data_IF_957784929725
#
_entry.id   IF_957784929725
#
_cell.length_a   1.000
_cell.length_b   1.000
_cell.length_c   1.000
_cell.angle_alpha   90.00
_cell.angle_beta   90.00
_cell.angle_gamma   90.00
#
_symmetry.space_group_name_H-M   'P 1'
#
loop_
_entity.id
_entity.type
_entity.pdbx_description
1 polymer ?
#
# COMPACT_ATOMS: atom_id res chain seq x y z
N UNK A 1 39.68 13.42 4.74
CA UNK A 1 38.66 13.15 6.18
C UNK A 1 37.17 13.98 6.12
N UNK A 2 36.35 12.89 5.98
CA UNK A 2 34.94 13.78 6.23
C UNK A 2 34.33 13.01 7.72
N UNK A 3 34.26 13.85 8.72
CA UNK A 3 34.18 13.78 9.89
C UNK A 3 32.35 14.18 9.89
N UNK A 4 31.57 13.17 9.75
CA UNK A 4 30.28 12.89 9.88
C UNK A 4 29.90 13.23 11.34
N UNK A 5 29.50 15.02 11.71
CA UNK A 5 28.56 14.65 12.99
C UNK A 5 27.30 14.30 13.31
N UNK A 6 26.96 13.68 14.38
CA UNK A 6 25.77 13.21 14.42
C UNK A 6 25.29 14.52 15.45
N UNK A 7 23.89 15.15 15.06
CA UNK A 7 23.75 15.85 15.88
C UNK A 7 22.70 15.27 16.75
N UNK A 8 23.19 14.77 18.16
CA UNK A 8 22.38 14.37 19.61
C UNK A 8 21.43 15.10 19.71
N UNK A 9 21.40 16.49 19.56
CA UNK A 9 20.03 17.62 19.58
C UNK A 9 19.07 17.53 19.08
N UNK A 10 19.23 17.23 17.98
CA UNK A 10 17.90 17.20 17.28
C UNK A 10 16.30 16.99 17.81
N UNK A 11 15.95 17.47 18.32
CA UNK A 11 15.12 16.76 19.35
C UNK A 11 13.85 17.35 19.01
N UNK A 12 13.65 17.61 17.27
CA UNK A 12 12.49 18.46 16.72
C UNK A 12 11.66 17.04 16.67
N UNK A 13 10.68 16.35 17.30
CA UNK A 13 9.89 15.93 16.93
C UNK A 13 9.56 15.84 15.66
N UNK A 14 10.08 14.56 14.86
CA UNK A 14 9.43 14.58 13.59
C UNK A 14 8.19 14.19 13.11
N UNK A 15 7.05 15.38 13.02
CA UNK A 15 5.76 14.95 13.23
C UNK A 15 5.37 15.31 11.74
N UNK A 16 4.00 14.46 10.89
CA UNK A 16 3.63 14.91 9.73
C UNK A 16 1.88 14.28 10.29
N UNK A 17 1.62 16.11 9.42
CA UNK A 17 0.26 15.76 9.39
C UNK A 17 -0.27 15.25 7.90
N UNK A 18 -1.44 14.23 7.36
CA UNK A 18 -1.78 13.75 6.40
C UNK A 18 -3.37 13.25 6.14
N UNK A 19 -3.33 13.18 4.82
CA UNK A 19 -5.09 12.49 4.98
C UNK A 19 -4.99 11.43 3.90
N UNK A 20 -5.58 10.21 4.24
CA UNK A 20 -5.39 8.81 3.83
C UNK A 20 -6.87 8.95 2.77
N UNK A 21 -7.18 8.73 1.28
CA UNK A 21 -8.58 7.77 0.84
C UNK A 21 -8.10 6.30 -0.07
N UNK A 22 -9.15 5.60 0.54
CA UNK A 22 -9.06 3.64 0.77
C UNK A 22 -10.18 3.67 -0.23
N UNK A 23 -9.79 2.94 -1.10
CA UNK A 23 -10.72 1.80 -1.83
C UNK A 23 -10.10 0.52 -2.05
N UNK A 24 -11.47 -0.30 -1.24
CA UNK A 24 -11.17 -1.58 -1.26
C UNK A 24 -12.56 -2.26 -2.02
N UNK A 25 -12.01 -3.32 -2.98
CA UNK A 25 -12.80 -3.76 -3.15
C UNK A 25 -12.29 -5.24 -3.61
N UNK A 26 -13.09 -6.31 -3.00
CA UNK A 26 -13.35 -7.51 -2.59
C UNK A 26 -14.73 -8.41 -3.36
N UNK A 27 -14.05 -9.26 -4.42
CA UNK A 27 -14.91 -10.29 -4.51
C UNK A 27 -14.37 -11.82 -4.46
N UNK A 28 -13.61 -11.69 -4.08
CA UNK A 28 -13.59 -13.30 -3.74
C UNK A 28 -14.35 -14.47 -3.30
N UNK A 29 -14.16 -15.42 -3.63
CA UNK A 29 -15.40 -16.31 -3.39
C UNK A 29 -14.59 -17.00 -1.40
N UNK A 30 -13.29 -16.42 -1.27
CA UNK A 30 -12.98 -17.36 0.12
C UNK A 30 -11.73 -16.03 0.55
N UNK A 31 -11.77 -15.40 1.61
CA UNK A 31 -10.61 -14.35 1.94
C UNK A 31 -9.32 -15.83 2.08
N UNK A 32 -9.82 -16.64 2.66
CA UNK A 32 -8.49 -17.68 2.67
C UNK A 32 -7.86 -18.91 1.85
N UNK A 33 -8.63 -19.29 0.98
CA UNK A 33 -8.64 -19.92 0.13
C UNK A 33 -9.60 -20.07 -1.29
N UNK A 34 -9.11 -18.60 -1.92
CA UNK A 34 -9.91 -18.59 -2.88
C UNK A 34 -9.63 -19.15 -4.02
N UNK A 35 -10.53 -19.91 -4.86
CA UNK A 35 -10.73 -20.33 -6.57
C UNK A 35 -10.91 -19.45 -7.36
N UNK A 36 -11.68 -18.05 -7.42
CA UNK A 36 -12.00 -17.07 -7.98
C UNK A 36 -12.52 -16.00 -7.67
N UNK A 37 -12.47 -14.95 -8.36
CA UNK A 37 -12.83 -13.66 -8.10
C UNK A 37 -11.31 -13.15 -7.92
N UNK A 38 -11.31 -11.97 -7.33
CA UNK A 38 -10.99 -10.90 -7.64
C UNK A 38 -10.55 -9.62 -6.41
N UNK A 39 -9.31 -9.44 -5.55
CA UNK A 39 -9.45 -8.17 -4.74
C UNK A 39 -8.05 -7.21 -5.17
N UNK A 40 -8.97 -6.06 -5.02
CA UNK A 40 -8.34 -5.00 -5.76
C UNK A 40 -8.28 -3.92 -4.81
N UNK A 41 -7.20 -3.33 -4.00
CA UNK A 41 -6.85 -2.04 -2.84
C UNK A 41 -6.22 -1.32 -3.62
N UNK A 42 -7.10 0.57 -3.41
CA UNK A 42 -6.20 1.57 -4.35
C UNK A 42 -5.92 2.33 -2.75
N UNK A 43 -4.55 2.80 -2.12
CA UNK A 43 -5.35 3.80 -1.09
C UNK A 43 -3.90 5.13 -1.43
N UNK A 44 -4.93 6.52 -1.38
CA UNK A 44 -4.25 7.26 -1.89
C UNK A 44 -3.99 8.11 -0.61
N UNK A 45 -2.53 8.62 -0.62
CA UNK A 45 -2.20 9.36 1.00
C UNK A 45 -1.53 11.13 1.16
N UNK A 46 -1.84 11.76 0.99
CA UNK A 46 -1.22 13.06 1.17
C UNK A 46 -0.77 13.55 2.50
N UNK A 47 0.17 14.29 2.71
CA UNK A 47 0.18 14.94 3.81
C UNK A 47 1.40 15.87 3.71
N UNK A 48 1.95 16.61 4.33
CA UNK A 48 3.06 17.73 4.83
C UNK A 48 4.07 17.47 5.85
N UNK A 49 4.91 17.83 6.01
CA UNK A 49 5.87 17.71 7.74
C UNK A 49 5.53 19.16 8.47
N UNK A 50 4.86 19.73 8.31
CA UNK A 50 3.93 20.67 9.57
C UNK A 50 2.64 21.19 8.61
N UNK A 51 2.37 21.51 9.64
CA UNK A 51 0.28 22.21 9.84
C UNK A 51 0.78 23.98 8.47
N UNK A 52 1.86 24.28 8.90
CA UNK A 52 2.26 25.47 7.71
C UNK A 52 2.69 25.01 6.47
N UNK A 53 3.49 23.63 6.31
CA UNK A 53 4.93 23.41 5.46
C UNK A 53 4.06 23.71 3.70
N UNK A 54 5.21 23.96 3.33
CA UNK A 54 5.07 24.20 1.18
C UNK A 54 5.15 22.92 0.96
N UNK A 55 6.19 22.15 1.54
CA UNK A 55 6.14 20.36 1.14
C UNK A 55 5.15 19.64 1.17
N UNK A 56 4.27 19.73 0.04
CA UNK A 56 3.07 18.57 0.19
C UNK A 56 3.85 17.22 -0.50
N UNK A 57 3.41 15.98 -0.07
CA UNK A 57 3.89 15.31 -0.43
C UNK A 57 1.97 13.88 -1.36
N UNK A 58 2.41 13.20 -2.16
CA UNK A 58 1.65 12.12 -2.40
C UNK A 58 2.24 11.06 -2.74
N UNK A 59 1.51 9.93 -1.72
CA UNK A 59 1.73 8.61 -2.28
C UNK A 59 0.47 7.62 -2.50
N UNK A 60 0.64 6.97 -3.43
CA UNK A 60 -0.53 6.17 -4.37
C UNK A 60 0.18 4.28 -4.38
N UNK A 61 -0.52 3.69 -3.45
CA UNK A 61 -0.30 2.36 -3.36
C UNK A 61 -1.49 1.33 -3.88
N UNK A 62 -0.92 1.03 -4.96
CA UNK A 62 -2.03 0.11 -5.82
C UNK A 62 -1.36 -2.12 -5.55
N UNK A 63 -2.66 -2.33 -5.01
CA UNK A 63 -2.69 -3.73 -5.02
C UNK A 63 -3.78 -4.80 -5.70
N UNK A 64 -3.90 -5.98 -6.68
CA UNK A 64 -4.05 -6.13 -7.11
C UNK A 64 -4.09 -8.27 -7.33
N UNK A 65 -5.12 -8.64 -6.76
CA UNK A 65 -4.86 -9.85 -7.31
C UNK A 65 -6.32 -10.43 -8.05
N UNK A 66 -5.96 -11.84 -8.36
CA UNK A 66 -6.85 -12.15 -9.45
C UNK A 66 -7.16 -13.54 -9.33
N UNK A 67 -7.98 -14.30 -9.47
CA UNK A 67 -8.33 -15.94 -8.87
C UNK A 67 -9.20 -16.54 -9.87
N UNK A 68 -8.54 -17.93 -10.80
CA UNK A 68 -9.27 -18.97 -11.74
C UNK A 68 -8.72 -19.85 -11.32
N UNK A 69 -10.09 -20.90 -11.23
CA UNK A 69 -9.48 -22.10 -10.89
C UNK A 69 -9.97 -22.86 -12.57
N UNK A 70 -8.81 -23.27 -12.90
CA UNK A 70 -8.62 -24.08 -14.36
C UNK A 70 -9.35 -25.29 -14.39
N UNK A 71 -10.41 -25.69 -13.83
CA UNK A 71 -10.81 -27.32 -13.66
C UNK A 71 -10.21 -28.16 -13.02
N UNK A 72 -10.96 -29.10 -13.34
CA UNK A 72 -9.73 -30.32 -13.07
C UNK A 72 -8.63 -30.49 -14.20
N UNK A 73 -7.56 -30.89 -13.72
CA UNK A 73 -6.37 -30.64 -14.27
C UNK A 73 -6.66 -31.85 -15.38
N UNK A 74 -7.15 -33.31 -15.10
CA UNK A 74 -7.43 -34.57 -15.47
C UNK A 74 -7.75 -34.13 -17.38
N UNK A 75 -8.82 -33.29 -17.71
CA UNK A 75 -9.11 -33.13 -19.10
C UNK A 75 -7.13 -32.37 -19.55
N UNK A 76 -6.88 -32.02 -18.98
CA UNK A 76 -5.50 -31.44 -19.84
C UNK A 76 -4.06 -32.60 -20.19
N UNK A 77 -4.28 -33.42 -19.33
CA UNK A 77 -3.38 -34.56 -19.50
C UNK A 77 -4.09 -35.65 -20.10
N UNK A 78 -4.46 -36.42 -20.86
CA UNK A 78 -5.21 -37.26 -21.61
C UNK A 78 -4.87 -37.20 -23.02
#
# INVERSE_FOLDING_TARGET
>A
YSSRALDVYNDKKEQAYGFTLGFDWDNRDSARNTTRGSHTSLNLTTGAESGQSEDLWLKWEFQNSQYYSLGPLGDWFD
#
